data_IF_886477938783
#
_entry.id   IF_886477938783
#
_cell.length_a   1.000
_cell.length_b   1.000
_cell.length_c   1.000
_cell.angle_alpha   90.00
_cell.angle_beta   90.00
_cell.angle_gamma   90.00
#
_symmetry.space_group_name_H-M   'P 1'
#
loop_
_entity.id
_entity.type
_entity.pdbx_description
1 polymer ?
#
# COMPACT_ATOMS: atom_id res chain seq x y z
N UNK A 1 -21.96 -2.74 13.57
CA UNK A 1 -21.24 -2.50 12.57
C UNK A 1 -20.60 -3.19 11.26
N UNK A 2 -21.06 -2.41 10.14
CA UNK A 2 -20.61 -3.46 8.87
C UNK A 2 -18.72 -3.24 8.69
N UNK A 3 -17.69 -4.18 8.55
CA UNK A 3 -16.63 -3.74 8.88
C UNK A 3 -16.43 -3.75 7.16
N UNK A 4 -15.53 -2.58 6.82
CA UNK A 4 -15.48 -2.32 5.18
C UNK A 4 -14.04 -2.69 5.07
N UNK A 5 -13.81 -3.20 4.08
CA UNK A 5 -12.16 -3.18 3.59
C UNK A 5 -11.38 -2.14 2.54
N UNK A 6 -10.85 -1.93 2.67
CA UNK A 6 -9.83 -0.98 2.44
C UNK A 6 -8.51 -0.91 1.82
N UNK A 7 -8.37 -0.63 0.53
CA UNK A 7 -6.84 -0.69 0.06
C UNK A 7 -6.39 0.94 -0.44
N UNK A 8 -5.06 0.72 0.05
CA UNK A 8 -4.20 2.22 -0.71
C UNK A 8 -3.13 1.08 -1.60
N UNK A 9 -3.38 1.50 -2.99
CA UNK A 9 -2.19 0.91 -3.77
C UNK A 9 -1.69 2.03 -4.29
N UNK A 10 -0.28 1.68 -4.65
CA UNK A 10 0.50 2.98 -5.98
C UNK A 10 2.04 2.04 -6.31
N UNK A 11 2.41 2.86 -7.55
CA UNK A 11 3.64 2.31 -7.99
C UNK A 11 4.68 2.26 -6.41
N UNK A 12 5.83 1.48 -6.26
CA UNK A 12 7.25 1.98 -5.06
C UNK A 12 7.24 3.44 -5.15
N UNK A 13 7.60 4.15 -4.29
CA UNK A 13 8.09 5.02 -4.17
C UNK A 13 6.84 6.21 -4.04
N UNK A 14 5.69 5.92 -4.22
CA UNK A 14 4.77 7.09 -4.78
C UNK A 14 4.11 7.65 -3.39
N UNK A 15 4.15 7.19 -2.02
CA UNK A 15 3.84 7.81 -1.07
C UNK A 15 2.36 6.80 -0.35
N UNK A 16 2.48 5.63 -0.70
CA UNK A 16 1.59 4.81 -0.18
C UNK A 16 1.93 4.45 1.45
N UNK A 17 2.89 4.81 1.68
CA UNK A 17 3.50 4.77 3.23
C UNK A 17 2.86 5.72 4.22
N UNK A 18 3.06 7.39 3.15
CA UNK A 18 2.96 8.39 3.89
C UNK A 18 1.54 8.67 3.92
N UNK A 19 0.71 7.75 2.94
CA UNK A 19 -0.96 8.12 2.76
C UNK A 19 -1.36 7.14 4.14
N UNK A 20 -1.15 5.75 3.71
CA UNK A 20 -1.33 4.80 4.98
C UNK A 20 -1.39 5.20 6.25
N UNK A 21 -0.58 5.88 6.59
CA UNK A 21 0.27 6.71 8.16
C UNK A 21 -0.87 7.43 8.38
N UNK A 22 -1.19 8.56 7.85
CA UNK A 22 -2.29 9.34 7.78
C UNK A 22 -3.34 8.45 8.00
N UNK A 23 -4.12 8.40 7.53
CA UNK A 23 -5.48 7.53 7.48
C UNK A 23 -5.24 6.24 8.83
N UNK A 24 -4.21 5.59 8.81
CA UNK A 24 -3.96 4.50 10.19
C UNK A 24 -3.97 5.78 11.45
N UNK A 25 -4.31 6.96 11.75
CA UNK A 25 -4.35 7.70 12.46
C UNK A 25 -5.91 7.90 12.42
N UNK A 26 -6.60 7.52 12.08
CA UNK A 26 -7.91 7.88 11.99
C UNK A 26 -8.97 6.76 13.26
N UNK A 27 -9.46 7.59 13.96
CA UNK A 27 -9.89 6.48 15.25
C UNK A 27 -10.63 5.29 14.53
N UNK A 28 -11.43 5.11 13.05
CA UNK A 28 -12.24 4.30 12.75
C UNK A 28 -11.87 3.82 11.63
N UNK A 29 -10.33 3.88 11.40
CA UNK A 29 -9.66 3.24 10.44
C UNK A 29 -8.42 2.55 11.02
N UNK A 30 -7.90 1.49 10.58
CA UNK A 30 -6.95 0.32 11.11
C UNK A 30 -6.35 -0.15 9.89
N UNK A 31 -5.36 0.56 9.76
CA UNK A 31 -4.13 0.46 8.36
C UNK A 31 -2.90 -0.75 8.77
N UNK A 32 -2.68 -1.23 7.60
CA UNK A 32 -1.36 -2.55 7.87
C UNK A 32 -1.07 -2.13 6.84
N UNK A 33 0.55 -2.25 7.05
CA UNK A 33 1.93 -1.73 6.02
C UNK A 33 2.24 -3.14 5.15
N UNK A 34 2.29 -3.86 4.17
CA UNK A 34 2.46 -4.57 3.24
C UNK A 34 1.74 -5.88 3.84
N UNK A 35 0.84 -5.98 4.16
CA UNK A 35 0.58 -7.39 5.18
C UNK A 35 -0.53 -7.72 3.98
N UNK A 36 -0.80 -9.13 3.85
CA UNK A 36 -0.95 -10.22 3.34
C UNK A 36 -2.22 -10.93 3.26
N UNK A 37 -3.35 -10.83 2.79
CA UNK A 37 -4.21 -11.71 3.11
C UNK A 37 -5.30 -11.92 4.53
N UNK A 38 -4.55 -12.70 5.27
CA UNK A 38 -5.20 -13.58 6.65
C UNK A 38 -5.07 -12.28 7.55
N UNK A 39 -4.00 -11.69 7.33
CA UNK A 39 -3.19 -10.07 8.63
C UNK A 39 -4.11 -9.41 8.57
N UNK A 40 -5.10 -8.53 7.46
CA UNK A 40 -6.29 -7.90 7.53
C UNK A 40 -7.29 -8.54 8.04
N UNK A 41 -7.25 -9.78 8.33
CA UNK A 41 -8.64 -10.46 8.78
C UNK A 41 -8.85 -10.24 10.45
N UNK A 42 -7.74 -9.68 11.17
CA UNK A 42 -7.53 -10.11 12.62
C UNK A 42 -7.54 -8.91 12.99
N UNK A 43 -7.71 -7.71 12.11
CA UNK A 43 -7.79 -6.10 12.62
C UNK A 43 -9.02 -6.03 13.25
N UNK A 44 -9.32 -5.77 14.71
CA UNK A 44 -10.26 -5.63 15.44
C UNK A 44 -10.75 -4.47 15.77
N UNK A 45 -11.89 -4.37 15.74
CA UNK A 45 -12.55 -3.23 16.36
C UNK A 45 -12.84 -1.69 15.85
N UNK A 46 -12.28 -1.56 14.84
CA UNK A 46 -12.43 -0.25 14.04
C UNK A 46 -13.70 -0.57 12.40
N UNK A 47 -14.17 0.91 11.77
CA UNK A 47 -15.03 0.57 10.59
C UNK A 47 -13.88 -0.26 9.25
N UNK A 48 -13.13 0.32 9.41
CA UNK A 48 -12.23 -0.02 8.29
C UNK A 48 -11.44 -0.76 8.45
N UNK A 49 -11.06 -1.94 8.29
CA UNK A 49 -9.78 -2.63 7.80
C UNK A 49 -8.95 -2.64 6.52
N UNK A 50 -7.70 -1.56 6.56
CA UNK A 50 -7.31 -1.33 5.46
C UNK A 50 -5.60 -2.09 5.37
N UNK A 51 -5.48 -2.31 4.22
CA UNK A 51 -3.70 -2.61 3.68
C UNK A 51 -3.39 -1.54 3.13
N UNK A 52 -2.23 -1.15 3.21
CA UNK A 52 -1.11 -0.48 2.18
C UNK A 52 -0.31 -1.54 1.50
N UNK A 53 -0.74 -1.61 -0.29
CA UNK A 53 0.22 -2.48 -1.13
C UNK A 53 0.82 -1.58 -2.08
N UNK A 54 2.03 -2.17 -2.48
CA UNK A 54 2.98 -1.87 -3.78
C UNK A 54 2.67 -2.30 -5.20
N UNK A 55 2.97 -1.63 -6.04
CA UNK A 55 3.22 -2.32 -7.32
C UNK A 55 4.90 -2.80 -7.26
N UNK A 56 5.20 -3.54 -7.65
CA UNK A 56 4.41 -5.16 -8.77
C UNK A 56 4.04 -5.83 -7.36
N UNK A 57 4.05 -5.86 -6.27
CA UNK A 57 3.79 -6.31 -5.06
C UNK A 57 2.20 -7.02 -5.03
N UNK A 58 1.69 -6.33 -5.93
CA UNK A 58 0.15 -6.61 -5.96
C UNK A 58 -0.16 -6.71 -7.18
N UNK A 59 -0.91 -7.71 -8.09
CA UNK A 59 -1.06 -7.92 -9.52
C UNK A 59 -2.35 -7.10 -10.17
N UNK A 60 -3.15 -6.87 -10.79
CA UNK A 60 -4.39 -6.05 -11.00
C UNK A 60 -4.82 -7.11 -12.00
N UNK A 61 -4.59 -8.34 -11.87
CA UNK A 61 -5.13 -9.55 -12.68
C UNK A 61 -5.17 -10.97 -11.23
N UNK A 62 -5.89 -11.08 -11.46
CA UNK A 62 -5.87 -12.52 -10.88
C UNK A 62 -5.36 -13.93 -11.56
N UNK A 63 -4.24 -14.17 -11.47
CA UNK A 63 -3.09 -15.15 -12.08
C UNK A 63 -2.84 -16.20 -11.20
N UNK A 64 -3.70 -16.52 -10.06
CA UNK A 64 -3.96 -17.65 -9.28
C UNK A 64 -4.88 -18.40 -9.08
N UNK A 65 -4.68 -19.88 -9.21
CA UNK A 65 -5.91 -20.79 -9.07
C UNK A 65 -5.83 -20.57 -7.60
N UNK A 66 -7.38 -21.67 -7.27
CA UNK A 66 -7.53 -21.75 -5.67
C UNK A 66 -5.96 -23.02 -5.08
N UNK A 67 -5.54 -23.46 -5.96
CA UNK A 67 -4.61 -24.34 -5.52
C UNK A 67 -3.18 -23.17 -5.43
N UNK A 68 -3.01 -22.51 -6.04
CA UNK A 68 -1.83 -21.44 -5.86
C UNK A 68 -2.18 -20.95 -4.12
N UNK A 69 -3.40 -20.77 -3.63
CA UNK A 69 -3.75 -20.15 -2.27
C UNK A 69 -3.43 -20.94 -1.03
N UNK A 70 -4.00 -22.53 -1.91
CA UNK A 70 -3.50 -23.29 -0.86
C UNK A 70 -2.04 -23.92 -0.37
N UNK A 71 -1.49 -23.49 -1.60
CA UNK A 71 0.14 -23.88 -1.68
C UNK A 71 0.60 -22.22 -1.09
N UNK A 72 0.09 -20.93 -0.96
CA UNK A 72 0.92 -20.01 -0.42
C UNK A 72 0.93 -19.87 1.23
N UNK A 73 -0.12 -20.65 1.81
CA UNK A 73 -0.33 -20.82 3.41
C UNK A 73 1.02 -21.48 3.38
N UNK A 74 1.34 -22.93 3.31
CA UNK A 74 2.59 -23.84 3.71
C UNK A 74 3.41 -23.13 3.37
N UNK A 75 3.82 -22.66 2.07
CA UNK A 75 4.95 -21.58 1.77
C UNK A 75 5.58 -20.58 2.51
N UNK A 76 4.13 -19.61 3.20
CA UNK A 76 4.17 -18.57 4.18
C UNK A 76 4.84 -19.62 5.47
N UNK A 77 4.46 -20.60 5.82
CA UNK A 77 4.92 -21.05 7.06
C UNK A 77 6.27 -21.35 7.03
N UNK A 78 6.62 -22.21 5.65
CA UNK A 78 8.30 -22.49 5.58
C UNK A 78 9.30 -21.55 5.71
N UNK A 79 8.54 -19.88 4.82
CA UNK A 79 9.25 -18.73 4.50
C UNK A 79 9.37 -18.52 5.95
N UNK A 80 8.82 -18.46 7.10
CA UNK A 80 9.11 -17.77 8.46
C UNK A 80 9.59 -18.49 9.27
N UNK A 81 9.50 -19.90 8.79
CA UNK A 81 10.57 -20.96 9.28
C UNK A 81 12.23 -21.25 9.00
N UNK A 82 12.33 -20.54 7.94
CA UNK A 82 13.36 -20.50 7.26
C UNK A 82 14.00 -19.31 7.44
N UNK A 83 13.46 -18.11 7.81
CA UNK A 83 13.74 -17.13 8.52
C UNK A 83 13.92 -16.98 9.65
N UNK A 84 13.71 -18.18 10.67
CA UNK A 84 14.15 -18.25 12.55
C UNK A 84 15.83 -18.54 12.19
N UNK A 85 15.94 -19.19 11.30
CA UNK A 85 17.17 -20.30 11.00
C UNK A 85 18.11 -19.33 10.08
N UNK A 86 17.68 -17.68 10.02
CA UNK A 86 19.23 -17.20 9.36
C UNK A 86 18.50 -17.26 7.41
N UNK A 87 17.78 -17.98 7.13
CA UNK A 87 18.13 -18.38 5.51
C UNK A 87 16.48 -17.36 4.59
N UNK A 88 17.06 -16.09 3.99
CA UNK A 88 16.61 -15.08 3.13
C UNK A 88 15.73 -15.85 2.16
N UNK A 89 14.90 -16.38 2.00
CA UNK A 89 14.15 -16.56 0.64
C UNK A 89 13.53 -15.60 0.04
N UNK A 90 13.98 -15.01 -0.62
CA UNK A 90 13.38 -13.93 -1.86
C UNK A 90 12.34 -14.71 -2.41
N UNK A 91 11.29 -15.40 -2.17
CA UNK A 91 10.37 -15.73 -2.06
C UNK A 91 8.93 -14.72 -2.93
N UNK A 92 9.00 -14.08 -4.61
CA UNK A 92 8.12 -12.90 -4.77
C UNK A 92 7.27 -14.02 -5.04
N UNK A 93 6.32 -14.55 -4.13
CA UNK A 93 4.90 -15.19 -4.27
C UNK A 93 4.35 -13.73 -4.61
N UNK A 94 3.68 -13.53 -5.77
CA UNK A 94 2.92 -12.45 -5.54
C UNK A 94 1.97 -12.60 -4.41
N UNK A 95 1.28 -11.36 -4.45
CA UNK A 95 0.57 -11.97 -3.12
C UNK A 95 -1.11 -12.15 -3.49
N UNK A 96 -1.76 -12.87 -2.09
CA UNK A 96 -2.57 -13.69 -2.07
C UNK A 96 -3.87 -13.11 -2.79
N UNK A 97 -4.21 -11.91 -3.22
CA UNK A 97 -5.15 -11.06 -3.55
C UNK A 97 -4.36 -10.26 -4.68
N UNK A 98 -5.04 -10.07 -5.49
CA UNK A 98 -5.46 -9.21 -7.04
C UNK A 98 -6.08 -7.87 -6.28
N UNK A 99 -5.94 -7.11 -6.85
CA UNK A 99 -6.74 -5.82 -7.27
C UNK A 99 -8.07 -6.33 -7.83
N UNK A 100 -8.38 -6.90 -8.20
CA UNK A 100 -9.64 -7.49 -8.74
C UNK A 100 -10.36 -7.91 -7.45
N UNK A 101 -10.03 -8.79 -6.63
CA UNK A 101 -10.17 -10.01 -5.43
C UNK A 101 -10.59 -8.57 -4.45
N UNK A 102 -9.82 -7.38 -4.18
CA UNK A 102 -10.10 -6.44 -3.66
C UNK A 102 -12.02 -5.72 -4.17
N UNK A 103 -11.90 -5.66 -5.18
CA UNK A 103 -13.11 -5.18 -6.19
C UNK A 103 -14.53 -6.17 -5.74
N UNK A 104 -13.90 -7.26 -5.56
CA UNK A 104 -14.76 -8.27 -5.75
C UNK A 104 -15.45 -8.22 -3.94
N UNK A 105 -14.50 -7.84 -3.30
CA UNK A 105 -14.81 -7.78 -1.91
C UNK A 105 -15.53 -6.44 -1.46
N UNK A 106 -15.88 -5.57 -2.79
CA UNK A 106 -16.66 -3.96 -2.53
C UNK A 106 -15.94 -3.27 -1.48
N UNK A 107 -14.07 -3.43 -1.69
CA UNK A 107 -13.24 -2.76 -1.08
C UNK A 107 -12.89 -1.43 -1.44
N UNK A 108 -12.97 -0.19 -0.59
CA UNK A 108 -13.04 0.91 -0.88
C UNK A 108 -10.93 1.36 -1.59
N UNK A 109 -10.76 1.43 -2.47
CA UNK A 109 -9.64 1.50 -2.99
C UNK A 109 -9.20 3.11 -3.26
N UNK A 110 -8.09 3.10 -2.56
CA UNK A 110 -6.99 4.43 -2.97
C UNK A 110 -5.99 4.22 -3.85
N UNK A 111 -6.28 4.84 -4.90
CA UNK A 111 -4.88 4.49 -5.54
C UNK A 111 -4.16 5.85 -5.55
N UNK A 112 -2.43 5.74 -4.90
CA UNK A 112 -1.90 7.41 -5.06
C UNK A 112 -0.76 7.34 -5.82
N UNK A 113 -0.56 8.47 -7.20
CA UNK A 113 0.02 8.21 -8.17
C UNK A 113 1.43 9.24 -7.50
N UNK A 114 2.26 9.36 -8.26
CA UNK A 114 3.61 10.01 -8.68
C UNK A 114 3.66 10.55 -9.55
N UNK A 115 4.28 11.49 -9.77
CA UNK A 115 4.97 12.60 -11.50
C UNK A 115 6.05 11.13 -11.97
N UNK A 116 6.26 10.99 -13.04
CA UNK A 116 6.83 9.86 -13.52
C UNK A 116 8.42 10.50 -12.98
N UNK A 117 8.84 11.16 -13.26
CA UNK A 117 10.49 11.24 -13.62
C UNK A 117 11.23 11.66 -11.79
N UNK A 118 9.96 11.90 -10.89
CA UNK A 118 10.43 12.33 -9.69
C UNK A 118 10.47 10.43 -8.83
N UNK A 119 9.46 9.53 -9.34
CA UNK A 119 8.90 7.95 -9.08
C UNK A 119 9.62 7.91 -9.16
N UNK A 120 10.63 7.58 -10.66
CA UNK A 120 11.52 6.76 -11.04
C UNK A 120 12.51 6.90 -10.67
N UNK A 121 13.11 8.47 -10.14
CA UNK A 121 14.62 8.99 -9.53
C UNK A 121 14.45 8.32 -8.17
N UNK A 122 13.13 8.14 -7.54
CA UNK A 122 12.93 7.81 -6.18
C UNK A 122 13.37 6.00 -5.98
N UNK A 123 12.23 5.41 -6.91
CA UNK A 123 12.85 4.17 -7.19
C UNK A 123 14.34 2.98 -6.87
N UNK A 124 14.90 4.21 -8.23
CA UNK A 124 16.69 3.78 -8.40
C UNK A 124 17.34 4.24 -7.72
N UNK A 125 17.39 5.67 -6.93
CA UNK A 125 17.71 5.84 -5.39
C UNK A 125 17.61 4.66 -4.46
N UNK A 126 16.38 4.95 -4.29
CA UNK A 126 16.41 4.09 -2.48
C UNK A 126 15.58 2.99 -3.14
N UNK A 127 15.49 1.86 -4.23
CA UNK A 127 14.61 0.76 -4.20
C UNK A 127 16.15 -0.26 -5.01
N UNK A 128 17.15 0.08 -5.29
CA UNK A 128 18.07 -0.30 -6.08
C UNK A 128 17.56 -1.03 -7.13
N UNK A 129 16.99 -0.45 -7.58
CA UNK A 129 16.39 -0.72 -9.02
C UNK A 129 16.76 0.15 -10.44
N UNK A 130 17.26 -1.24 -11.72
CA UNK A 130 17.35 -0.25 -12.76
C UNK A 130 16.48 0.85 -13.76
N UNK A 131 16.54 1.81 -13.82
CA UNK A 131 15.98 2.89 -14.48
C UNK A 131 15.12 2.35 -15.75
N UNK A 132 15.47 1.27 -16.14
CA UNK A 132 14.86 0.69 -17.43
C UNK A 132 13.86 -0.26 -16.77
N UNK A 133 13.80 -0.79 -15.26
CA UNK A 133 12.67 -1.22 -14.73
C UNK A 133 12.09 -0.21 -13.91
N UNK A 134 12.36 0.33 -13.54
CA UNK A 134 11.65 1.61 -12.59
C UNK A 134 10.82 2.39 -13.69
N UNK A 135 10.82 2.52 -14.82
CA UNK A 135 10.12 3.25 -16.10
C UNK A 135 9.00 2.13 -16.51
N UNK A 136 9.75 1.19 -16.52
CA UNK A 136 8.57 0.14 -17.23
C UNK A 136 6.99 -0.39 -15.90
N UNK A 137 7.73 -0.37 -14.52
CA UNK A 137 7.12 -0.41 -13.28
C UNK A 137 5.88 0.53 -13.24
N UNK A 138 6.48 1.81 -13.08
CA UNK A 138 5.96 2.97 -13.41
C UNK A 138 4.57 2.94 -14.56
N UNK A 139 5.16 2.88 -15.48
CA UNK A 139 4.05 2.60 -16.78
C UNK A 139 3.19 1.22 -16.58
N UNK A 140 3.53 0.01 -16.09
CA UNK A 140 2.46 -0.49 -16.33
C UNK A 140 1.63 -0.03 -15.49
N UNK A 141 1.83 0.31 -13.84
CA UNK A 141 1.38 0.50 -12.94
C UNK A 141 0.26 1.88 -13.15
N UNK A 142 0.51 2.52 -13.80
CA UNK A 142 -0.40 3.78 -14.18
C UNK A 142 -1.34 3.44 -15.32
N UNK A 143 -0.97 2.65 -16.05
CA UNK A 143 -1.57 2.51 -17.29
C UNK A 143 -3.37 1.50 -16.76
N UNK A 144 -2.26 0.61 -16.15
CA UNK A 144 -3.73 -0.67 -15.29
C UNK A 144 -4.12 0.25 -13.86
N UNK A 145 -4.12 0.78 -13.43
CA UNK A 145 -4.37 1.37 -12.40
C UNK A 145 -5.69 2.50 -12.60
N UNK A 146 -5.60 3.38 -13.71
CA UNK A 146 -6.74 4.13 -13.96
C UNK A 146 -8.38 3.10 -14.79
N UNK A 147 -8.14 2.06 -14.64
CA UNK A 147 -8.77 0.83 -14.95
C UNK A 147 -9.82 0.19 -13.82
N UNK A 148 -8.96 0.74 -12.85
CA UNK A 148 -10.00 0.51 -11.30
C UNK A 148 -11.31 0.65 -11.06
N UNK A 149 -11.87 -0.26 -11.05
CA UNK A 149 -13.90 0.57 -10.88
C UNK A 149 -13.74 1.04 -9.28
N UNK A 150 -14.04 2.21 -9.50
CA UNK A 150 -14.36 3.11 -8.12
C UNK A 150 -13.32 3.26 -7.24
N UNK A 151 -11.88 3.48 -7.81
CA UNK A 151 -11.07 3.95 -6.99
C UNK A 151 -10.72 5.08 -6.68
N UNK A 152 -10.25 5.87 -5.57
CA UNK A 152 -10.46 6.93 -5.80
C UNK A 152 -8.77 7.57 -6.28
N UNK A 153 -8.65 8.48 -6.78
CA UNK A 153 -7.06 8.60 -7.73
C UNK A 153 -6.88 9.91 -6.93
N UNK A 154 -5.75 9.78 -6.44
CA UNK A 154 -4.79 11.26 -5.56
C UNK A 154 -3.38 11.65 -6.12
N UNK A 155 -2.98 12.48 -6.30
CA UNK A 155 -1.51 12.21 -6.55
C UNK A 155 -0.49 12.75 -5.19
N UNK A 156 0.58 12.42 -5.40
CA UNK A 156 1.50 12.29 -3.94
C UNK A 156 1.47 14.07 -3.80
N UNK A 157 1.63 15.36 -4.88
CA UNK A 157 1.71 16.31 -4.86
C UNK A 157 0.58 17.10 -4.33
N UNK A 158 -0.82 16.39 -4.69
CA UNK A 158 -1.67 17.19 -4.05
C UNK A 158 -1.64 16.67 -2.36
N UNK A 159 -1.36 15.64 -1.96
CA UNK A 159 -1.35 15.47 -0.47
C UNK A 159 0.42 15.85 0.16
N UNK A 160 0.81 16.39 -0.64
CA UNK A 160 1.69 16.71 0.25
C UNK A 160 2.15 18.88 0.26
N UNK A 161 1.31 19.15 -1.07
CA UNK A 161 0.83 20.45 -0.77
C UNK A 161 -0.07 20.80 -0.04
N UNK A 162 -1.45 20.37 0.03
CA UNK A 162 -2.26 20.68 1.04
C UNK A 162 -3.02 19.12 1.64
N UNK A 163 -1.91 18.95 2.41
CA UNK A 163 -2.55 17.40 3.13
C UNK A 163 -4.50 17.57 3.60
N UNK A 164 -4.10 18.39 4.65
CA UNK A 164 -5.91 18.96 5.30
C UNK A 164 -6.91 18.29 4.27
N UNK A 165 -6.83 19.18 3.26
CA UNK A 165 -7.67 19.35 2.19
C UNK A 165 -8.23 17.71 1.90
N UNK A 166 -7.02 17.40 1.12
CA UNK A 166 -6.46 16.06 0.78
C UNK A 166 -7.15 14.76 1.61
N UNK A 167 -7.30 15.10 2.66
CA UNK A 167 -7.54 14.24 3.41
C UNK A 167 -8.62 14.41 4.09
N UNK A 168 -9.66 15.47 4.17
CA UNK A 168 -10.85 15.49 3.87
C UNK A 168 -11.70 15.43 3.05
N UNK A 169 -10.94 15.55 1.52
CA UNK A 169 -11.78 14.52 0.57
C UNK A 169 -11.84 13.21 0.77
N UNK A 170 -10.97 12.24 0.86
CA UNK A 170 -10.75 11.27 1.25
C UNK A 170 -11.95 10.30 2.40
N UNK A 171 -11.48 11.26 3.64
CA UNK A 171 -12.74 10.91 4.18
C UNK A 171 -13.87 10.86 4.22
N UNK A 172 -14.67 11.87 3.28
CA UNK A 172 -15.44 12.34 2.24
C UNK A 172 -15.74 11.35 1.41
N UNK A 173 -15.24 10.38 0.37
CA UNK A 173 -14.88 9.37 0.17
C UNK A 173 -15.13 8.12 0.94
N UNK A 174 -14.65 8.06 1.93
CA UNK A 174 -14.99 6.78 2.89
C UNK A 174 -16.17 6.82 3.88
N UNK A 175 -16.32 8.29 3.92
CA UNK A 175 -17.86 8.31 4.84
C UNK A 175 -17.40 8.52 5.95
N UNK A 176 -16.59 8.90 6.49
CA UNK A 176 -15.94 9.09 7.87
C UNK A 176 -15.55 10.87 8.11
N UNK A 177 -15.65 11.27 9.00
CA UNK A 177 -15.63 12.78 9.46
C UNK A 177 -14.03 12.90 9.50
N UNK A 178 -13.59 14.00 9.16
CA UNK A 178 -12.12 14.66 9.28
C UNK A 178 -11.83 14.22 10.40
N UNK A 179 -10.32 14.14 11.26
CA UNK A 179 -10.00 13.89 12.47
C UNK A 179 -8.52 14.45 12.48
N UNK A 180 -8.36 15.81 13.21
CA UNK A 180 -6.96 16.57 13.02
C UNK A 180 -5.82 16.21 13.40
N UNK A 181 -5.90 14.28 14.48
CA UNK A 181 -4.80 13.44 14.48
C UNK A 181 -4.50 13.04 13.90
N UNK A 182 -5.07 13.01 12.61
CA UNK A 182 -4.43 12.38 11.04
C UNK A 182 -3.17 13.09 10.79
N UNK A 183 -3.68 14.20 10.87
CA UNK A 183 -2.52 15.37 10.77
C UNK A 183 -0.98 15.44 11.50
N UNK A 184 -0.90 15.07 12.79
CA UNK A 184 0.44 14.72 13.45
C UNK A 184 0.53 13.95 12.83
N UNK A 185 0.49 12.44 12.38
CA UNK A 185 1.27 11.52 11.56
C UNK A 185 2.02 11.89 10.66
N UNK A 186 2.08 12.67 9.97
CA UNK A 186 3.08 12.79 8.92
C UNK A 186 4.08 14.15 9.65
N UNK A 187 4.65 13.97 10.81
CA UNK A 187 5.90 14.37 11.42
C UNK A 187 6.40 12.85 11.29
N UNK A 188 5.75 11.77 11.23
CA UNK A 188 6.50 10.35 11.58
C UNK A 188 7.43 10.23 10.66
N UNK A 189 6.72 10.65 8.86
CA UNK A 189 7.51 10.62 8.73
C UNK A 189 8.79 11.56 7.89
N UNK A 190 9.17 12.08 8.42
CA UNK A 190 10.34 13.15 8.71
C UNK A 190 11.30 12.36 9.53
N UNK A 191 11.36 11.72 10.59
CA UNK A 191 11.49 10.54 11.33
C UNK A 191 12.70 9.41 10.20
N UNK A 192 11.82 8.68 9.24
CA UNK A 192 12.21 8.13 8.67
C UNK A 192 13.54 8.83 7.45
N UNK A 193 13.33 10.06 7.60
CA UNK A 193 14.58 10.25 6.39
C UNK A 193 15.81 10.74 7.01
N UNK A 194 15.83 10.66 8.29
CA UNK A 194 16.73 10.80 9.33
C UNK A 194 17.22 10.10 9.74
N UNK A 195 16.63 8.85 9.87
CA UNK A 195 16.75 7.75 10.44
C UNK A 195 17.91 6.57 9.13
N UNK A 196 17.59 7.08 7.79
CA UNK A 196 18.20 6.98 6.70
C UNK A 196 19.54 7.21 6.80
N UNK A 197 19.95 8.86 7.17
CA UNK A 197 21.02 9.69 6.82
C UNK A 197 22.10 9.20 8.50
N UNK A 198 21.22 8.54 9.22
CA UNK A 198 22.47 8.44 10.18
C UNK A 198 22.88 7.16 10.73
N UNK A 199 22.32 6.19 9.55
CA UNK A 199 22.76 4.67 9.16
C UNK A 199 23.85 4.90 7.88
N UNK A 200 24.57 5.87 7.56
CA UNK A 200 25.19 5.82 6.53
C UNK A 200 26.77 6.57 6.80
N UNK A 201 26.51 6.79 8.31
CA UNK A 201 27.80 7.21 9.36
C UNK A 201 28.52 6.22 9.79
#
# INVERSE_FOLDING_TARGET
MKIQKLLIIGCRRSGTTLLGSLLGAHSQINMLNEAYGDEVSRLIGKRYQGVKLVYPHIDFVQTHSRVHRLLYHKLVFIRVALRKVGVQMDMRIGGMYSIRDYEEMDAMIVVIHREKDDNVKSMVARSHISKKKALRDWWVFNEKSFGVNGAWHINLSDLTGDTEQCLRHICKYLDVEFEEGMLLSSGLNNSYKNDTIERKR
#
